data_IF_364385149620
#
_entry.id   IF_364385149620
#
_cell.length_a   1.000
_cell.length_b   1.000
_cell.length_c   1.000
_cell.angle_alpha   90.00
_cell.angle_beta   90.00
_cell.angle_gamma   90.00
#
_symmetry.space_group_name_H-M   'P 1'
#
loop_
_entity.id
_entity.type
_entity.pdbx_description
1 polymer ?
#
# COMPACT_ATOMS: atom_id res chain seq x y z
N UNK A 1 4.90 -13.33 -10.44
CA UNK A 1 4.95 -12.04 -11.55
C UNK A 1 6.03 -12.45 -12.24
N UNK A 2 5.92 -11.62 -13.51
CA UNK A 2 7.14 -11.55 -14.55
C UNK A 2 7.98 -11.35 -14.13
N UNK A 3 8.92 -12.34 -14.66
CA UNK A 3 10.66 -11.73 -14.30
C UNK A 3 11.02 -10.51 -14.84
N UNK A 4 10.69 -9.86 -15.89
CA UNK A 4 10.75 -8.84 -16.48
C UNK A 4 11.02 -7.46 -15.71
N UNK A 5 9.98 -7.61 -14.44
CA UNK A 5 9.57 -6.41 -13.95
C UNK A 5 10.74 -5.81 -12.75
N UNK A 6 10.89 -7.48 -11.84
CA UNK A 6 11.92 -7.54 -11.13
C UNK A 6 13.44 -6.82 -11.83
N UNK A 7 13.44 -7.62 -12.79
CA UNK A 7 15.10 -6.99 -13.68
C UNK A 7 14.94 -5.52 -13.64
N UNK A 8 13.87 -4.79 -14.31
CA UNK A 8 13.86 -3.62 -14.35
C UNK A 8 13.58 -2.58 -13.21
N UNK A 9 13.08 -3.06 -12.17
CA UNK A 9 13.38 -2.64 -10.84
C UNK A 9 14.35 -2.39 -10.16
N UNK A 10 15.37 -3.88 -10.47
CA UNK A 10 16.60 -3.71 -9.81
C UNK A 10 17.77 -2.78 -11.10
N UNK A 11 17.16 -2.67 -12.06
CA UNK A 11 18.25 -1.46 -12.64
C UNK A 11 18.18 -0.20 -12.46
N UNK A 12 16.49 0.09 -12.34
CA UNK A 12 16.10 1.35 -11.75
C UNK A 12 16.89 1.81 -10.47
N UNK A 13 16.81 0.92 -9.08
CA UNK A 13 17.68 1.08 -7.85
C UNK A 13 19.13 0.93 -8.12
N UNK A 14 19.74 0.32 -8.86
CA UNK A 14 21.18 0.78 -9.04
C UNK A 14 21.35 2.33 -9.86
N UNK A 15 20.73 2.65 -10.57
CA UNK A 15 20.71 3.92 -11.45
C UNK A 15 20.46 5.30 -10.26
N UNK A 16 19.46 4.40 -9.31
CA UNK A 16 18.71 5.70 -7.67
C UNK A 16 20.36 5.56 -6.69
N UNK A 17 20.57 4.80 -6.95
CA UNK A 17 22.34 4.35 -5.88
C UNK A 17 21.21 4.23 -4.34
N UNK A 18 20.08 2.83 -4.54
CA UNK A 18 19.76 2.65 -3.56
C UNK A 18 19.39 1.18 -3.14
N UNK A 19 20.71 0.38 -4.11
CA UNK A 19 19.94 -0.93 -3.90
C UNK A 19 20.57 -1.46 -2.52
N UNK A 20 21.52 -0.77 -2.03
CA UNK A 20 21.57 -1.22 -0.57
C UNK A 20 20.86 -1.27 0.22
N UNK A 21 19.83 -0.46 0.30
CA UNK A 21 18.44 -0.39 0.91
C UNK A 21 17.29 -1.23 1.11
N UNK A 22 17.20 -1.84 -0.35
CA UNK A 22 16.42 -2.84 -0.83
C UNK A 22 16.93 -4.47 -1.08
N UNK A 23 16.42 -5.35 -0.25
CA UNK A 23 15.99 -6.44 -0.76
C UNK A 23 15.02 -7.02 -1.54
N UNK A 24 15.01 -7.63 -2.77
CA UNK A 24 14.31 -7.93 -3.79
C UNK A 24 14.10 -9.32 -3.67
N UNK A 25 12.80 -10.37 -3.61
CA UNK A 25 12.67 -11.07 -3.19
C UNK A 25 11.70 -11.44 -4.25
N UNK A 26 11.78 -12.96 -4.69
CA UNK A 26 10.56 -13.66 -5.82
C UNK A 26 9.93 -14.53 -4.84
N UNK A 27 8.57 -14.37 -4.60
CA UNK A 27 7.90 -15.27 -4.08
C UNK A 27 6.32 -14.59 -4.77
N UNK A 28 5.36 -15.12 -3.73
CA UNK A 28 3.90 -15.01 -4.10
C UNK A 28 3.22 -14.52 -2.40
N UNK A 29 2.91 -12.99 -2.39
CA UNK A 29 2.64 -12.29 -0.60
C UNK A 29 1.38 -13.02 -0.39
N UNK A 30 0.73 -13.65 -1.33
CA UNK A 30 -0.76 -14.37 -0.66
C UNK A 30 -0.38 -15.85 -0.16
N UNK A 31 0.80 -16.13 0.13
CA UNK A 31 0.83 -17.80 0.39
C UNK A 31 1.93 -17.32 1.84
N UNK A 32 2.47 -16.17 2.04
CA UNK A 32 2.90 -15.76 3.12
C UNK A 32 3.75 -14.79 3.05
N UNK A 33 4.12 -13.78 4.71
CA UNK A 33 5.51 -13.03 4.35
C UNK A 33 6.37 -13.51 5.91
N UNK A 34 7.38 -13.89 5.57
CA UNK A 34 8.66 -14.77 5.79
C UNK A 34 9.33 -13.44 6.97
N UNK A 35 9.24 -12.58 6.81
CA UNK A 35 9.77 -11.29 7.99
C UNK A 35 8.92 -11.09 8.99
N UNK A 36 9.30 -10.99 9.90
CA UNK A 36 8.45 -10.43 11.34
C UNK A 36 9.26 -8.85 11.94
N UNK A 37 7.94 -8.36 12.69
CA UNK A 37 8.41 -7.19 12.98
C UNK A 37 8.27 -6.59 12.36
N UNK A 38 7.52 -6.18 11.22
CA UNK A 38 7.67 -4.89 10.10
C UNK A 38 7.13 -3.67 10.52
N UNK A 39 7.66 -2.61 10.27
CA UNK A 39 7.08 -1.28 10.38
C UNK A 39 5.49 -1.30 9.84
N UNK A 40 6.12 -1.23 8.88
CA UNK A 40 4.77 -1.02 7.62
C UNK A 40 5.00 -2.11 6.47
N UNK A 41 3.36 -2.42 6.04
CA UNK A 41 3.27 -3.51 4.99
C UNK A 41 2.73 -2.40 3.45
N UNK A 42 2.94 -2.18 2.32
CA UNK A 42 2.63 -2.13 1.28
C UNK A 42 2.28 -2.61 0.65
N UNK A 43 1.07 -2.49 0.25
CA UNK A 43 0.20 -3.19 -0.95
C UNK A 43 -0.44 -2.42 -2.03
N UNK A 44 0.93 -2.91 -3.48
CA UNK A 44 0.18 -2.28 -4.45
C UNK A 44 -0.37 -3.55 -5.85
N UNK A 45 -1.42 -4.54 -5.68
CA UNK A 45 -1.41 -5.51 -6.22
C UNK A 45 -3.38 -6.01 -6.23
N UNK A 46 -3.78 -6.88 -7.68
CA UNK A 46 -4.90 -6.89 -7.88
C UNK A 46 -5.39 -6.97 -6.77
N UNK A 47 -5.06 -7.96 -5.86
CA UNK A 47 -5.79 -8.64 -4.63
C UNK A 47 -5.24 -8.63 -3.19
N UNK A 48 -5.32 -7.65 -2.41
CA UNK A 48 -4.51 -7.19 -1.38
C UNK A 48 -5.54 -8.14 -0.26
N UNK A 49 -6.32 -7.81 -0.19
CA UNK A 49 -7.21 -8.32 0.57
C UNK A 49 -6.74 -10.13 1.06
N UNK A 50 -6.44 -11.21 0.44
CA UNK A 50 -5.28 -12.02 0.68
C UNK A 50 -4.26 -12.04 1.26
N UNK A 51 -3.59 -10.40 1.56
CA UNK A 51 -2.26 -10.81 1.91
C UNK A 51 -2.82 -9.85 3.35
N UNK A 52 -3.82 -9.72 3.37
CA UNK A 52 -4.08 -9.17 4.93
C UNK A 52 -3.63 -9.94 6.56
N UNK A 53 -4.22 -11.18 6.34
CA UNK A 53 -3.82 -12.23 7.58
C UNK A 53 -2.42 -12.21 7.79
N UNK A 54 -1.70 -12.01 6.16
CA UNK A 54 -0.50 -12.79 6.51
C UNK A 54 0.55 -11.34 7.20
N UNK A 55 0.36 -10.07 6.74
CA UNK A 55 0.52 -8.78 6.82
C UNK A 55 0.12 -8.76 8.37
N UNK A 56 -0.80 -9.02 8.59
CA UNK A 56 -0.98 -8.84 10.50
C UNK A 56 -0.17 -9.82 10.95
N UNK A 57 0.13 -11.21 10.67
CA UNK A 57 0.95 -12.00 11.07
C UNK A 57 2.86 -11.29 11.16
N UNK A 58 3.08 -10.45 10.26
CA UNK A 58 4.40 -9.72 9.85
C UNK A 58 4.80 -8.74 10.65
N UNK A 59 3.80 -7.83 10.60
CA UNK A 59 3.79 -6.09 11.36
C UNK A 59 3.83 -6.86 12.55
N UNK A 60 4.91 -5.76 13.36
CA UNK A 60 5.07 -5.49 14.98
C UNK A 60 3.53 -4.41 15.25
N UNK A 61 3.43 -4.90 16.73
CA UNK A 61 2.25 -4.08 17.68
C UNK A 61 2.24 -2.97 16.62
N UNK A 62 0.90 -2.08 16.57
CA UNK A 62 0.85 -0.73 16.02
C UNK A 62 1.56 -0.44 14.85
N UNK A 63 2.07 -1.30 14.16
CA UNK A 63 2.30 -1.70 12.49
C UNK A 63 1.25 -1.07 11.20
N UNK A 64 1.98 -0.30 10.17
CA UNK A 64 0.84 0.32 9.94
C UNK A 64 0.79 -0.87 8.09
N UNK A 65 -0.91 -1.17 7.90
CA UNK A 65 -1.03 -1.64 6.55
C UNK A 65 -1.29 -0.25 6.03
N UNK A 66 -0.63 -0.27 4.82
CA UNK A 66 -1.50 0.45 3.48
C UNK A 66 -1.71 -0.40 2.26
N UNK A 67 -2.74 -0.38 1.66
CA UNK A 67 -3.36 -0.61 0.73
C UNK A 67 -3.92 0.29 -0.97
N UNK A 68 -2.94 0.10 -1.73
CA UNK A 68 -3.78 0.74 -2.91
C UNK A 68 -4.38 0.08 -3.67
N UNK A 69 -5.42 0.56 -4.32
CA UNK A 69 -6.56 -0.38 -4.87
C UNK A 69 -7.04 0.75 -6.09
N UNK A 70 -7.40 0.09 -7.21
CA UNK A 70 -7.75 1.37 -8.34
C UNK A 70 -9.44 1.19 -8.60
N UNK A 71 -10.21 0.15 -8.11
CA UNK A 71 -11.51 0.01 -7.83
C UNK A 71 -12.24 -0.25 -6.57
N UNK A 72 -13.18 0.27 -6.39
CA UNK A 72 -14.12 0.64 -5.03
C UNK A 72 -14.44 -1.06 -4.40
N UNK A 73 -14.40 -1.53 -5.51
CA UNK A 73 -15.06 -3.34 -4.53
C UNK A 73 -13.84 -3.82 -4.19
N UNK A 74 -12.16 -3.50 -4.96
CA UNK A 74 -11.32 -3.78 -4.15
C UNK A 74 -11.18 -3.33 -2.59
N UNK A 75 -11.29 -1.80 -2.58
CA UNK A 75 -11.09 -1.49 -1.19
C UNK A 75 -12.20 -2.07 -0.25
N UNK A 76 -13.32 -2.14 -0.61
CA UNK A 76 -14.60 -2.85 0.01
C UNK A 76 -13.71 -4.03 0.80
N UNK A 77 -13.06 -5.32 -0.11
CA UNK A 77 -12.34 -5.84 0.00
C UNK A 77 -11.32 -5.89 1.07
N UNK A 78 -10.77 -5.10 1.15
CA UNK A 78 -10.01 -4.60 1.58
C UNK A 78 -10.05 -4.52 3.24
N UNK A 79 -11.08 -3.29 3.39
CA UNK A 79 -11.82 -2.73 4.37
C UNK A 79 -12.12 -4.19 5.59
N UNK A 80 -13.16 -4.87 4.57
CA UNK A 80 -13.74 -6.41 5.17
C UNK A 80 -11.91 -7.10 5.83
N UNK A 81 -11.78 -8.00 5.21
CA UNK A 81 -10.24 -8.04 5.70
C UNK A 81 -9.82 -7.82 6.94
N UNK A 82 -9.41 -6.22 6.55
CA UNK A 82 -9.22 -5.32 7.80
C UNK A 82 -10.14 -5.46 9.12
N UNK A 83 -10.60 -5.80 9.21
CA UNK A 83 -11.70 -5.55 10.32
C UNK A 83 -11.67 -7.45 10.73
N UNK A 84 -11.93 -8.05 9.87
CA UNK A 84 -11.88 -9.57 10.16
C UNK A 84 -10.91 -10.39 11.12
N UNK A 85 -9.46 -9.84 10.51
CA UNK A 85 -7.93 -9.64 11.13
C UNK A 85 -7.50 -8.72 12.21
N UNK A 86 -8.13 -7.90 13.09
CA UNK A 86 -8.08 -7.08 13.94
C UNK A 86 -7.23 -6.01 13.93
N UNK A 87 -7.28 -5.47 12.70
CA UNK A 87 -6.77 -4.42 12.11
C UNK A 87 -7.62 -3.09 12.50
N UNK A 88 -7.31 -1.78 13.17
CA UNK A 88 -8.23 -1.29 13.23
C UNK A 88 -7.51 0.42 13.12
N UNK A 89 -8.72 1.47 13.03
CA UNK A 89 -8.55 2.72 12.04
C UNK A 89 -8.39 2.55 10.62
N UNK A 90 -9.15 1.83 10.15
CA UNK A 90 -9.30 1.45 9.01
C UNK A 90 -9.97 3.26 8.02
N UNK A 91 -8.88 3.90 7.52
CA UNK A 91 -9.28 4.68 6.49
C UNK A 91 -9.08 4.68 5.42
N UNK A 92 -9.81 5.17 4.26
CA UNK A 92 -9.54 5.39 3.00
C UNK A 92 -9.34 6.48 2.43
N UNK A 93 -8.68 7.10 1.26
CA UNK A 93 -8.39 8.34 0.81
C UNK A 93 -8.55 8.52 -0.54
N UNK A 94 -8.48 9.32 -1.33
CA UNK A 94 -8.86 9.37 -2.37
C UNK A 94 -8.03 10.99 -3.19
N UNK A 95 -7.03 11.07 -3.45
CA UNK A 95 -6.19 12.42 -3.73
C UNK A 95 -6.77 12.96 -5.20
N UNK A 96 -6.67 14.04 -5.67
CA UNK A 96 -7.26 14.59 -6.65
C UNK A 96 -6.44 16.06 -6.85
N UNK A 97 -5.25 15.61 -8.18
CA UNK A 97 -4.37 16.50 -8.24
C UNK A 97 -4.45 17.62 -9.36
N UNK A 98 -5.11 18.34 -9.59
CA UNK A 98 -5.46 19.78 -10.03
C UNK A 98 -4.60 20.72 -10.24
N UNK A 99 -3.54 20.52 -11.52
CA UNK A 99 -2.64 21.98 -11.68
C UNK A 99 -3.89 23.38 -12.32
N UNK A 100 -2.62 24.03 -11.97
CA UNK A 100 -2.94 25.54 -12.30
C UNK A 100 -2.17 25.83 -13.45
N UNK A 101 -3.15 26.44 -14.51
CA UNK A 101 -1.87 27.22 -15.71
C UNK A 101 -2.03 28.61 -15.09
N UNK A 102 -0.49 28.88 -14.83
CA UNK A 102 -0.31 30.37 -13.50
C UNK A 102 0.22 31.26 -14.56
N UNK A 103 -0.41 32.60 -15.25
CA UNK A 103 0.28 33.51 -16.31
C UNK A 103 -0.63 34.83 -16.16
N UNK A 104 -0.16 35.99 -16.54
CA UNK A 104 -0.59 37.14 -16.07
C UNK A 104 -2.16 37.73 -16.77
N UNK A 105 -2.97 37.50 -16.02
CA UNK A 105 -3.98 37.87 -16.67
C UNK A 105 -5.14 36.38 -17.36
N UNK A 106 -4.22 35.41 -17.19
CA UNK A 106 -4.60 34.34 -17.76
C UNK A 106 -4.84 32.94 -16.31
N UNK A 107 -4.74 33.23 -15.18
CA UNK A 107 -4.63 31.89 -13.92
C UNK A 107 -5.98 31.73 -14.09
N UNK A 108 -5.40 30.25 -14.65
CA UNK A 108 -7.27 29.32 -14.39
C UNK A 108 -6.52 27.88 -13.96
N UNK A 109 -7.23 27.00 -13.79
CA UNK A 109 -7.03 25.42 -13.74
C UNK A 109 -6.99 24.95 -15.01
N UNK A 110 -5.79 24.02 -15.30
CA UNK A 110 -5.95 23.27 -16.77
C UNK A 110 -7.35 22.33 -16.74
N UNK A 111 -7.54 22.46 -18.17
CA UNK A 111 -8.73 22.33 -18.66
C UNK A 111 -8.83 20.16 -18.65
N UNK A 112 -7.79 19.85 -18.43
CA UNK A 112 -7.40 18.00 -18.23
C UNK A 112 -7.17 17.96 -17.38
N UNK A 113 -7.72 17.28 -16.58
CA UNK A 113 -6.79 16.54 -15.38
C UNK A 113 -7.51 15.05 -15.12
N UNK A 114 -6.38 14.57 -14.33
CA UNK A 114 -6.02 13.18 -14.27
C UNK A 114 -7.53 12.74 -12.71
N UNK A 115 -8.51 12.17 -13.79
CA UNK A 115 -9.80 12.28 -12.43
C UNK A 115 -10.05 11.18 -11.46
N UNK A 116 -8.88 10.04 -11.65
CA UNK A 116 -8.82 9.36 -10.83
C UNK A 116 -7.38 8.41 -10.75
N UNK A 117 -6.61 8.08 -9.86
CA UNK A 117 -5.37 7.87 -9.72
C UNK A 117 -5.73 6.09 -9.40
N UNK A 118 -6.19 6.14 -7.98
CA UNK A 118 -6.56 4.72 -7.02
C UNK A 118 -6.94 5.11 -5.25
N UNK A 119 -7.18 4.34 -4.99
CA UNK A 119 -7.67 4.54 -3.48
C UNK A 119 -6.64 3.95 -2.85
N UNK A 120 -6.39 5.25 -1.58
CA UNK A 120 -5.62 4.51 -0.63
C UNK A 120 -6.16 4.20 0.72
N UNK A 121 -5.79 2.61 1.45
CA UNK A 121 -6.49 2.49 2.31
C UNK A 121 -5.30 1.93 3.64
N UNK A 122 -5.27 2.85 4.68
CA UNK A 122 -4.19 2.65 5.80
C UNK A 122 -5.76 2.23 7.13
N UNK A 123 -4.51 1.54 7.51
CA UNK A 123 -4.85 0.85 8.71
C UNK A 123 -4.11 -0.03 10.02
N UNK A 124 -4.09 0.09 11.37
CA UNK A 124 -3.17 -0.31 12.10
C UNK A 124 -3.42 -1.77 12.79
N UNK A 125 -2.17 -2.21 13.25
CA UNK A 125 -2.53 -3.29 13.32
C UNK A 125 -2.79 -3.33 15.16
N UNK A 126 -3.67 -4.01 15.93
CA UNK A 126 -4.08 -3.54 17.67
C UNK A 126 -3.24 -4.56 18.14
N UNK A 127 -2.68 -4.06 18.81
CA UNK A 127 -2.11 -4.77 20.24
C UNK A 127 -3.06 -5.46 20.91
N UNK A 128 -2.99 -6.74 20.66
CA UNK A 128 -3.88 -7.39 22.20
C UNK A 128 -3.14 -7.11 23.31
N UNK A 129 -3.80 -6.49 24.37
CA UNK A 129 -3.34 -6.43 25.84
C UNK A 129 -3.10 -7.82 26.23
N UNK A 130 -1.83 -8.68 26.59
CA UNK A 130 -2.07 -9.63 27.33
C UNK A 130 -3.18 -8.88 29.05
N UNK A 131 -4.13 -9.82 29.14
CA UNK A 131 -4.40 -9.71 30.52
C UNK A 131 -3.66 -10.59 31.15
N UNK A 132 -2.39 -10.23 32.05
CA UNK A 132 -1.78 -11.04 32.91
C UNK A 132 -2.98 -11.72 33.94
N UNK A 133 -2.55 -12.97 33.74
CA UNK A 133 -3.35 -13.74 34.48
C UNK A 133 -3.10 -14.02 35.84
#
# INVERSE_FOLDING_TARGET
MRQEFQQNAKKNLERAGLLDYVELKEGDVTEGIEEKDLDAVILDMATPWLVVPHAYTALKGSGVLVSFSPTIDQVVKVVEALDDYGFVGAETIETLIRFMQVARGKTRPQTVMTGHTGYLTFARKAVKLQQDS
#
